data_IF_759161473574
#
_entry.id   IF_759161473574
#
_cell.length_a   1.000
_cell.length_b   1.000
_cell.length_c   1.000
_cell.angle_alpha   90.00
_cell.angle_beta   90.00
_cell.angle_gamma   90.00
#
_symmetry.space_group_name_H-M   'P 1'
#
loop_
_entity.id
_entity.type
_entity.pdbx_description
1 polymer ?
#
# COMPACT_ATOMS: atom_id res chain seq x y z
N UNK A 1 53.08 -3.51 -44.30
CA UNK A 1 52.71 -4.22 -43.14
C UNK A 1 52.42 -3.28 -42.39
N UNK A 2 50.57 -2.88 -42.52
CA UNK A 2 49.77 -2.05 -41.71
C UNK A 2 48.70 -2.69 -41.79
N UNK A 3 48.02 -3.89 -42.85
CA UNK A 3 46.61 -4.46 -43.15
C UNK A 3 46.32 -5.15 -42.45
N UNK A 4 47.12 -6.20 -42.16
CA UNK A 4 47.00 -7.54 -41.36
C UNK A 4 47.00 -7.46 -39.87
N UNK A 5 47.47 -6.58 -39.14
CA UNK A 5 47.23 -6.03 -37.90
C UNK A 5 45.54 -5.35 -37.94
N UNK A 6 44.68 -4.68 -38.47
CA UNK A 6 43.70 -4.19 -38.54
C UNK A 6 42.63 -5.31 -38.56
N UNK A 7 43.01 -6.60 -38.98
CA UNK A 7 42.02 -7.90 -39.42
C UNK A 7 41.69 -8.18 -37.98
N UNK A 8 43.06 -8.50 -37.50
CA UNK A 8 43.12 -9.57 -35.89
C UNK A 8 42.33 -8.76 -35.14
N UNK A 9 42.53 -7.07 -35.29
CA UNK A 9 41.68 -6.62 -34.33
C UNK A 9 39.98 -6.35 -34.04
N UNK A 10 39.57 -6.96 -35.23
CA UNK A 10 38.15 -7.21 -35.69
C UNK A 10 37.82 -7.77 -35.25
N UNK A 11 38.15 -9.28 -35.27
CA UNK A 11 37.87 -10.10 -35.18
C UNK A 11 38.39 -10.66 -33.53
N UNK A 12 38.65 -10.22 -32.73
CA UNK A 12 38.54 -10.13 -31.36
C UNK A 12 37.44 -9.22 -30.99
N UNK A 13 36.71 -8.38 -31.07
CA UNK A 13 35.92 -7.35 -30.95
C UNK A 13 34.51 -8.16 -31.11
N UNK A 14 33.96 -8.93 -32.48
CA UNK A 14 33.06 -9.74 -33.11
C UNK A 14 32.78 -10.75 -32.10
N UNK A 15 34.19 -11.51 -31.82
CA UNK A 15 33.76 -13.05 -30.67
C UNK A 15 33.41 -12.12 -29.24
N UNK A 16 33.76 -10.73 -28.82
CA UNK A 16 32.99 -10.47 -27.55
C UNK A 16 31.43 -10.31 -27.23
N UNK A 17 31.51 -10.42 -28.42
CA UNK A 17 30.01 -9.84 -28.72
C UNK A 17 28.43 -11.04 -28.54
N UNK A 18 29.65 -12.43 -28.21
CA UNK A 18 28.98 -13.62 -28.19
C UNK A 18 29.10 -14.45 -27.19
N UNK A 19 29.37 -13.87 -25.95
CA UNK A 19 28.93 -14.26 -24.62
C UNK A 19 27.68 -14.57 -24.03
N UNK A 20 27.19 -15.59 -24.00
CA UNK A 20 26.17 -16.07 -23.50
C UNK A 20 26.01 -15.44 -22.31
N UNK A 21 25.37 -14.04 -22.18
CA UNK A 21 24.95 -13.77 -21.18
C UNK A 21 23.37 -14.59 -20.32
N UNK A 22 24.41 -15.17 -19.07
CA UNK A 22 24.20 -15.90 -18.31
C UNK A 22 22.67 -14.91 -17.85
N UNK A 23 21.43 -15.13 -18.44
CA UNK A 23 20.40 -14.59 -17.39
C UNK A 23 20.37 -15.29 -16.11
N UNK A 24 19.98 -14.92 -14.78
CA UNK A 24 19.85 -15.83 -13.83
C UNK A 24 18.36 -16.13 -14.40
N UNK A 25 18.19 -16.97 -13.84
CA UNK A 25 16.21 -17.32 -14.04
C UNK A 25 15.77 -16.74 -12.54
N UNK A 26 15.74 -16.02 -12.95
CA UNK A 26 14.90 -15.33 -11.91
C UNK A 26 13.59 -15.90 -11.33
N UNK A 27 13.53 -17.04 -10.31
CA UNK A 27 12.37 -18.04 -10.11
C UNK A 27 11.32 -17.08 -9.81
N UNK A 28 10.50 -16.12 -10.64
CA UNK A 28 9.20 -15.64 -10.12
C UNK A 28 8.66 -16.23 -9.04
N UNK A 29 8.79 -17.26 -8.03
CA UNK A 29 8.69 -17.68 -7.31
C UNK A 29 9.45 -18.55 -6.33
N UNK A 30 9.09 -18.43 -4.73
CA UNK A 30 10.11 -19.00 -4.11
C UNK A 30 9.65 -20.54 -4.04
N UNK A 31 10.65 -21.35 -4.12
CA UNK A 31 10.75 -22.49 -3.87
C UNK A 31 11.23 -23.32 -2.55
N UNK A 32 10.74 -23.72 -1.75
CA UNK A 32 11.26 -24.71 -0.57
C UNK A 32 10.49 -25.80 -0.21
N UNK A 33 11.16 -26.72 0.70
CA UNK A 33 11.11 -27.93 1.11
C UNK A 33 10.60 -28.60 2.29
N UNK A 34 9.85 -29.35 2.33
CA UNK A 34 9.26 -29.96 3.34
C UNK A 34 9.67 -31.34 3.06
N UNK A 35 10.54 -32.50 3.57
CA UNK A 35 10.50 -33.65 3.18
C UNK A 35 10.50 -33.94 1.65
N UNK A 36 10.07 -34.75 1.38
CA UNK A 36 9.62 -35.05 -0.01
C UNK A 36 9.00 -34.32 -0.83
N UNK A 37 8.56 -33.49 -0.32
CA UNK A 37 7.21 -32.44 -1.02
C UNK A 37 8.43 -30.86 -1.31
N UNK A 38 7.56 -30.37 -2.41
CA UNK A 38 8.06 -29.07 -2.84
C UNK A 38 7.14 -27.79 -2.45
N UNK A 39 7.28 -27.05 -2.00
CA UNK A 39 6.11 -25.69 -2.02
C UNK A 39 6.61 -24.82 -3.13
N UNK A 40 6.17 -24.04 -3.90
CA UNK A 40 5.82 -23.02 -4.89
C UNK A 40 5.03 -22.03 -3.97
N UNK A 41 5.81 -20.59 -3.52
CA UNK A 41 4.79 -19.87 -3.06
C UNK A 41 5.40 -18.20 -3.49
N UNK A 42 3.75 -17.72 -4.08
CA UNK A 42 3.87 -16.29 -4.11
C UNK A 42 2.84 -15.51 -3.79
N UNK A 43 2.79 -14.38 -4.97
CA UNK A 43 1.03 -14.23 -4.81
C UNK A 43 0.35 -14.38 -5.91
N UNK A 44 -0.61 -14.86 -5.74
CA UNK A 44 -1.38 -15.18 -6.72
C UNK A 44 -1.85 -14.58 -8.26
N UNK A 45 -1.86 -12.60 -8.23
CA UNK A 45 -1.80 -11.91 -8.84
C UNK A 45 -0.58 -11.48 -9.19
N UNK A 46 0.11 -11.20 -10.25
CA UNK A 46 1.92 -10.72 -9.95
C UNK A 46 1.65 -9.99 -11.17
N UNK A 47 1.97 -8.26 -11.04
CA UNK A 47 2.77 -8.19 -10.09
C UNK A 47 1.74 -7.56 -8.76
N UNK A 48 2.21 -7.71 -7.48
CA UNK A 48 0.91 -7.48 -6.98
C UNK A 48 1.02 -5.93 -6.77
N UNK A 49 -0.21 -5.84 -6.38
CA UNK A 49 -0.87 -4.07 -6.02
C UNK A 49 -1.47 -3.96 -4.54
N UNK A 50 -0.80 -2.75 -3.74
CA UNK A 50 -1.84 -2.13 -2.93
C UNK A 50 -2.90 -2.16 -3.29
N UNK A 51 -3.92 -2.58 -2.33
CA UNK A 51 -5.41 -2.34 -2.68
C UNK A 51 -6.14 -3.12 -3.58
N UNK A 52 -5.97 -4.47 -3.87
CA UNK A 52 -6.20 -4.90 -4.73
C UNK A 52 -6.77 -6.04 -4.84
N UNK A 53 -7.46 -7.12 -4.83
CA UNK A 53 -7.42 -8.20 -4.36
C UNK A 53 -6.60 -9.34 -5.30
N UNK A 54 -5.76 -10.06 -4.42
CA UNK A 54 -4.77 -11.04 -4.29
C UNK A 54 -5.31 -11.79 -3.68
N UNK A 55 -3.99 -13.37 -3.87
CA UNK A 55 -3.91 -13.83 -2.36
C UNK A 55 -2.57 -15.03 -2.40
N UNK A 56 -2.33 -16.35 -1.76
CA UNK A 56 -1.20 -17.21 -1.51
C UNK A 56 -1.61 -17.54 -2.57
N UNK A 57 -0.16 -17.68 -3.94
CA UNK A 57 0.03 -18.86 -4.48
C UNK A 57 0.62 -19.89 -4.08
N UNK A 58 -0.28 -21.03 -3.65
CA UNK A 58 1.06 -21.62 -3.10
C UNK A 58 0.87 -23.22 -4.05
N UNK A 59 1.60 -24.06 -4.56
CA UNK A 59 1.35 -24.86 -5.27
C UNK A 59 2.33 -26.23 -4.74
N UNK A 60 1.77 -27.50 -3.93
CA UNK A 60 2.59 -28.44 -3.68
C UNK A 60 2.41 -29.65 -4.41
N UNK A 61 4.09 -30.00 -4.59
CA UNK A 61 4.33 -31.49 -5.73
C UNK A 61 5.00 -32.01 -4.56
N UNK A 62 4.69 -33.87 -4.59
CA UNK A 62 5.57 -34.63 -4.26
C UNK A 62 6.45 -34.61 -5.36
N UNK A 63 8.15 -34.41 -4.73
CA UNK A 63 9.35 -35.01 -5.51
C UNK A 63 9.80 -35.95 -5.92
N UNK A 64 9.26 -37.13 -5.59
CA UNK A 64 9.49 -38.67 -5.44
C UNK A 64 8.71 -39.07 -6.57
N UNK A 65 6.94 -38.20 -6.80
CA UNK A 65 6.12 -39.16 -8.17
C UNK A 65 6.06 -38.01 -8.92
N UNK A 66 6.69 -36.92 -8.48
CA UNK A 66 6.36 -35.42 -9.60
C UNK A 66 4.64 -35.14 -9.88
N UNK A 67 4.00 -35.76 -8.39
CA UNK A 67 2.36 -35.39 -8.52
C UNK A 67 2.35 -34.52 -7.85
N UNK A 68 0.86 -33.60 -7.97
CA UNK A 68 0.27 -32.03 -7.12
C UNK A 68 -0.22 -33.33 -5.92
N UNK A 69 -0.04 -32.43 -4.85
CA UNK A 69 -0.65 -33.25 -3.55
C UNK A 69 -2.04 -32.12 -3.16
N UNK A 70 -3.50 -32.72 -3.37
CA UNK A 70 -4.51 -32.52 -2.74
C UNK A 70 -4.87 -32.93 -1.37
N UNK A 71 -5.98 -32.01 -1.10
CA UNK A 71 -6.95 -31.93 0.18
C UNK A 71 -5.89 -31.31 1.23
N UNK A 72 -5.12 -30.49 1.23
CA UNK A 72 -4.50 -29.82 2.14
C UNK A 72 -4.98 -29.07 2.61
N UNK A 73 -6.24 -28.20 2.71
CA UNK A 73 -7.11 -27.55 2.67
C UNK A 73 -7.00 -27.03 5.03
N UNK A 74 -7.56 -28.40 5.32
CA UNK A 74 -7.69 -28.80 6.49
C UNK A 74 -6.26 -28.92 7.13
N UNK A 75 -5.60 -29.62 6.59
CA UNK A 75 -3.98 -29.79 7.13
C UNK A 75 -2.88 -28.85 6.99
N UNK A 76 -2.98 -27.67 5.74
CA UNK A 76 -2.35 -26.53 6.40
C UNK A 76 -2.49 -25.33 6.42
N UNK A 77 -2.06 -24.43 7.09
CA UNK A 77 -2.67 -22.74 7.17
C UNK A 77 -1.38 -22.16 6.35
N UNK A 78 -1.94 -20.89 6.30
CA UNK A 78 -1.26 -19.24 6.18
C UNK A 78 -0.59 -18.28 6.97
N UNK A 79 0.08 -18.38 7.27
CA UNK A 79 0.44 -17.10 8.20
C UNK A 79 0.92 -15.35 7.10
N UNK A 80 0.31 -14.33 6.69
CA UNK A 80 0.61 -13.37 5.90
C UNK A 80 1.40 -12.11 7.15
N UNK A 81 2.40 -11.86 6.98
CA UNK A 81 3.23 -10.88 7.57
C UNK A 81 3.79 -9.40 6.90
N UNK A 82 3.71 -8.61 7.62
CA UNK A 82 4.20 -7.22 6.75
C UNK A 82 4.56 -6.37 8.03
N UNK A 83 5.87 -5.70 8.11
CA UNK A 83 6.51 -5.07 9.50
C UNK A 83 5.93 -5.95 10.67
N UNK A 84 5.43 -5.16 11.70
CA UNK A 84 4.95 -6.12 13.11
C UNK A 84 3.88 -6.75 12.98
N UNK A 85 3.17 -6.54 11.96
CA UNK A 85 1.69 -7.13 11.75
C UNK A 85 1.57 -8.31 11.16
N UNK A 86 0.77 -9.34 11.47
CA UNK A 86 0.56 -10.43 11.22
C UNK A 86 -0.93 -11.63 11.30
N UNK A 87 -1.30 -11.65 10.22
CA UNK A 87 -2.73 -12.37 10.25
C UNK A 87 -2.59 -13.87 9.65
N UNK A 88 -3.02 -14.87 9.90
CA UNK A 88 -3.38 -16.21 9.78
C UNK A 88 -4.75 -16.31 9.05
N UNK A 89 -4.58 -17.16 7.90
CA UNK A 89 -5.83 -17.42 6.92
C UNK A 89 -5.82 -18.62 6.79
N UNK A 90 -6.96 -19.31 6.65
CA UNK A 90 -7.41 -20.84 5.87
C UNK A 90 -7.13 -20.42 4.77
N UNK A 91 -6.73 -21.85 3.40
CA UNK A 91 -5.89 -21.59 2.45
C UNK A 91 -7.61 -22.66 1.65
N UNK A 92 -7.57 -22.37 0.50
CA UNK A 92 -8.66 -23.43 -0.54
C UNK A 92 -8.18 -24.32 -1.37
N UNK A 93 -8.80 -25.23 -2.24
CA UNK A 93 -8.09 -25.43 -3.48
C UNK A 93 -8.55 -24.14 -4.51
N UNK A 94 -7.32 -23.84 -5.61
CA UNK A 94 -7.74 -23.61 -6.79
C UNK A 94 -8.19 -24.14 -7.82
N UNK A 95 -9.77 -23.59 -8.04
CA UNK A 95 -10.51 -24.58 -8.71
C UNK A 95 -10.16 -25.30 -10.40
N UNK A 96 -10.04 -26.62 -10.29
CA UNK A 96 -9.26 -26.88 -11.68
C UNK A 96 -7.66 -27.02 -11.48
N UNK A 97 -7.07 -26.55 -10.74
CA UNK A 97 -5.80 -26.67 -10.62
C UNK A 97 -5.64 -27.85 -9.15
N UNK A 98 -4.89 -28.84 -9.81
CA UNK A 98 -4.31 -29.76 -8.46
C UNK A 98 -3.22 -29.52 -7.97
N UNK A 99 -3.25 -29.16 -6.74
CA UNK A 99 -2.47 -28.81 -5.71
C UNK A 99 -1.99 -27.77 -5.64
N UNK A 100 -2.89 -27.00 -6.20
CA UNK A 100 -2.75 -25.43 -5.84
C UNK A 100 -3.81 -24.71 -5.26
N UNK A 101 -3.49 -24.23 -4.07
CA UNK A 101 -4.20 -23.29 -3.36
C UNK A 101 -4.01 -21.91 -3.16
N UNK A 102 -5.08 -21.19 -2.32
CA UNK A 102 -4.80 -19.91 -1.77
C UNK A 102 -5.46 -19.60 -0.69
N UNK A 103 -5.06 -18.41 -0.54
CA UNK A 103 -5.80 -17.34 0.96
C UNK A 103 -5.84 -16.27 0.75
N UNK A 104 -7.38 -15.47 0.86
CA UNK A 104 -7.34 -14.31 -0.32
C UNK A 104 -7.33 -13.26 0.83
N UNK A 105 -6.75 -12.20 -0.03
CA UNK A 105 -5.65 -11.46 0.60
C UNK A 105 -6.12 -10.06 -0.49
N UNK A 106 -5.97 -8.84 0.44
CA UNK A 106 -5.95 -7.37 -0.26
C UNK A 106 -4.91 -6.75 0.67
N UNK A 107 -3.59 -7.04 -0.02
CA UNK A 107 -2.92 -6.32 0.75
C UNK A 107 -2.62 -5.03 0.76
N UNK A 108 -2.79 -4.13 2.14
CA UNK A 108 -3.49 -2.51 1.82
C UNK A 108 -2.10 -1.47 2.12
N UNK A 109 -0.71 -2.50 1.82
CA UNK A 109 0.21 -1.59 1.70
C UNK A 109 1.11 -1.81 1.17
N UNK A 110 2.23 -1.04 0.24
CA UNK A 110 3.04 -1.73 -0.78
C UNK A 110 4.41 -1.91 0.37
N UNK A 111 5.58 -2.65 -0.30
CA UNK A 111 6.45 -3.72 0.13
C UNK A 111 6.47 -4.72 0.62
N UNK A 112 7.28 -5.44 1.19
CA UNK A 112 7.76 -6.13 1.88
C UNK A 112 6.82 -7.35 2.25
N UNK A 113 6.49 -8.34 2.45
CA UNK A 113 5.63 -9.49 3.35
C UNK A 113 5.97 -10.75 3.01
N UNK A 114 5.99 -11.18 3.96
CA UNK A 114 6.54 -12.60 4.37
C UNK A 114 5.09 -14.03 4.32
N UNK A 115 5.12 -14.64 3.53
CA UNK A 115 4.12 -15.55 3.51
C UNK A 115 4.92 -17.00 4.32
N UNK A 116 4.35 -17.14 5.39
CA UNK A 116 4.49 -18.19 6.54
C UNK A 116 3.03 -19.63 6.22
N UNK A 117 3.89 -20.87 5.68
CA UNK A 117 3.31 -22.16 5.46
C UNK A 117 3.31 -22.69 6.19
N UNK A 118 2.20 -23.47 7.37
CA UNK A 118 2.34 -24.20 8.71
C UNK A 118 1.59 -25.28 8.77
N UNK A 119 1.87 -26.43 9.67
CA UNK A 119 0.73 -27.69 9.37
C UNK A 119 1.56 -28.99 8.85
N UNK A 120 0.96 -30.07 8.51
CA UNK A 120 1.15 -31.23 7.80
C UNK A 120 0.74 -31.42 6.62
N UNK A 121 1.59 -31.87 5.71
CA UNK A 121 1.48 -32.54 4.64
C UNK A 121 1.31 -34.28 4.69
N UNK A 122 0.59 -34.68 4.22
CA UNK A 122 0.25 -36.30 4.57
C UNK A 122 1.28 -36.93 5.83
N UNK A 123 1.16 -36.16 7.06
CA UNK A 123 1.69 -36.70 8.22
C UNK A 123 3.41 -35.87 8.61
N UNK A 124 3.94 -35.35 7.05
CA UNK A 124 5.09 -34.61 7.12
C UNK A 124 4.97 -33.25 7.63
N UNK A 125 5.75 -32.98 9.06
CA UNK A 125 5.79 -31.47 9.32
C UNK A 125 5.84 -30.24 8.31
N UNK A 126 5.07 -28.99 8.36
CA UNK A 126 5.95 -27.84 7.76
C UNK A 126 5.71 -26.87 8.53
N UNK A 127 6.71 -26.14 8.59
CA UNK A 127 6.79 -24.76 8.80
C UNK A 127 7.57 -23.98 7.92
N UNK A 128 7.42 -23.15 7.15
CA UNK A 128 8.16 -22.27 6.40
C UNK A 128 7.64 -21.30 6.04
N UNK A 129 8.98 -20.14 5.95
CA UNK A 129 8.39 -18.72 5.70
C UNK A 129 9.52 -18.16 4.27
N UNK A 130 8.52 -17.62 3.54
CA UNK A 130 9.44 -17.06 2.06
C UNK A 130 8.86 -15.75 2.00
N UNK A 131 9.46 -14.78 2.50
CA UNK A 131 9.98 -13.10 2.28
C UNK A 131 9.68 -12.80 0.77
N UNK A 132 9.34 -11.64 0.49
CA UNK A 132 9.00 -11.02 -0.94
C UNK A 132 10.29 -10.33 -1.14
N UNK A 133 11.23 -10.45 -2.44
CA UNK A 133 11.78 -9.77 -2.85
C UNK A 133 12.32 -9.83 -4.61
N UNK A 134 13.47 -9.56 -4.53
CA UNK A 134 14.50 -9.48 -5.88
C UNK A 134 14.49 -11.67 -6.45
N UNK A 135 14.36 -11.91 -5.51
CA UNK A 135 15.12 -13.51 -5.45
C UNK A 135 14.31 -14.17 -5.32
N UNK A 136 12.99 -14.22 -4.90
CA UNK A 136 11.86 -14.47 -4.50
C UNK A 136 10.43 -14.29 -5.07
N UNK A 137 9.54 -14.44 -4.73
CA UNK A 137 8.38 -13.66 -5.00
C UNK A 137 8.36 -12.04 -5.46
N UNK A 138 7.26 -11.31 -6.03
CA UNK A 138 7.07 -9.70 -6.02
C UNK A 138 6.80 -9.21 -4.62
N UNK A 139 7.96 -8.14 -4.64
CA UNK A 139 6.92 -7.06 -2.87
C UNK A 139 5.86 -6.35 -3.91
N UNK A 140 4.72 -6.61 -2.87
CA UNK A 140 3.38 -5.63 -3.14
C UNK A 140 3.71 -3.73 -3.28
N UNK A 141 3.14 -3.79 -4.81
CA UNK A 141 3.82 -2.49 -5.43
C UNK A 141 2.43 -1.20 -5.46
N UNK A 142 3.26 -0.34 -5.02
CA UNK A 142 2.50 1.11 -4.77
C UNK A 142 0.87 1.03 -5.82
N UNK A 143 -0.16 1.25 -6.33
CA UNK A 143 -0.91 1.58 -6.64
C UNK A 143 -0.58 3.03 -8.08
N UNK A 144 0.19 3.73 -6.76
CA UNK A 144 -0.25 5.30 -7.37
C UNK A 144 1.25 4.80 -8.40
N UNK A 145 1.87 4.01 -8.35
CA UNK A 145 3.03 3.70 -9.77
C UNK A 145 2.76 3.61 -11.23
N UNK A 146 1.26 3.09 -10.92
CA UNK A 146 0.75 2.44 -12.51
C UNK A 146 -0.68 3.15 -12.61
N UNK A 147 -0.63 3.96 -11.88
CA UNK A 147 -2.33 5.24 -11.40
C UNK A 147 -2.23 5.85 -13.30
N UNK A 148 -3.54 5.72 -14.14
CA UNK A 148 -3.53 6.34 -14.74
C UNK A 148 -4.98 6.88 -14.97
N UNK A 149 -5.68 7.94 -15.27
CA UNK A 149 -4.91 9.14 -15.79
C UNK A 149 -4.03 10.36 -14.21
N UNK A 150 -4.91 9.86 -13.23
CA UNK A 150 -4.13 10.39 -12.13
C UNK A 150 -4.18 9.10 -10.90
N UNK A 151 -3.36 9.16 -10.06
CA UNK A 151 -3.22 8.62 -8.83
C UNK A 151 -4.12 9.06 -7.54
N UNK A 152 -5.12 8.20 -6.76
CA UNK A 152 -5.80 8.22 -6.03
C UNK A 152 -5.17 9.38 -4.97
N UNK A 153 -5.45 10.20 -4.21
CA UNK A 153 -5.00 10.78 -2.65
C UNK A 153 -4.76 9.33 -1.90
N UNK A 154 -4.13 9.86 -0.87
CA UNK A 154 -3.53 8.91 -0.02
C UNK A 154 -4.32 9.61 1.02
N UNK A 155 -5.11 8.46 1.81
CA UNK A 155 -5.56 8.11 3.32
C UNK A 155 -4.36 10.06 4.03
N UNK A 156 -3.46 10.01 4.12
CA UNK A 156 -2.36 10.83 4.44
C UNK A 156 -2.98 12.46 3.76
N UNK A 157 -3.12 12.71 2.47
CA UNK A 157 -3.07 13.54 1.72
C UNK A 157 -4.44 14.02 1.98
N UNK A 158 -5.83 13.14 2.68
CA UNK A 158 -7.02 13.64 2.94
C UNK A 158 -6.99 13.48 4.36
N UNK A 159 -6.17 13.49 4.99
CA UNK A 159 -6.08 14.23 6.16
C UNK A 159 -5.61 15.40 6.68
N UNK A 160 -4.66 15.59 5.50
CA UNK A 160 -3.89 16.93 5.54
C UNK A 160 -5.04 18.11 5.13
N UNK A 161 -5.74 17.68 4.18
CA UNK A 161 -6.70 18.82 3.40
C UNK A 161 -7.85 18.60 4.45
N UNK A 162 -8.38 17.81 5.48
CA UNK A 162 -9.11 18.32 6.29
C UNK A 162 -8.69 18.50 7.43
N UNK A 163 -7.39 18.92 7.94
CA UNK A 163 -6.75 19.63 8.52
C UNK A 163 -6.35 21.06 8.23
N UNK A 164 -6.19 21.19 7.06
CA UNK A 164 -6.47 22.67 6.21
C UNK A 164 -7.79 23.61 6.84
N UNK A 165 -8.62 22.59 6.07
CA UNK A 165 -10.22 22.81 6.19
C UNK A 165 -10.54 23.47 7.47
N UNK A 166 -10.40 22.55 8.74
CA UNK A 166 -10.60 22.62 9.82
C UNK A 166 -10.09 24.23 10.25
N UNK A 167 -8.26 24.11 10.00
CA UNK A 167 -7.90 25.38 10.14
C UNK A 167 -8.94 26.47 9.78
N UNK A 168 -9.08 26.52 8.49
CA UNK A 168 -9.19 27.67 7.29
C UNK A 168 -10.66 28.16 8.46
N UNK A 169 -11.50 27.39 8.82
CA UNK A 169 -12.78 27.15 9.69
C UNK A 169 -12.78 28.02 10.81
N UNK A 170 -11.89 27.62 12.00
CA UNK A 170 -11.63 28.24 12.85
C UNK A 170 -11.02 29.82 13.01
N UNK A 171 -10.21 30.20 11.61
CA UNK A 171 -9.75 31.08 11.36
C UNK A 171 -11.09 32.40 11.47
N UNK A 172 -11.91 31.47 10.36
CA UNK A 172 -13.10 32.69 9.55
C UNK A 172 -13.99 32.72 10.26
N UNK A 173 -14.56 31.79 11.58
CA UNK A 173 -15.03 32.22 13.12
C UNK A 173 -14.16 33.47 13.69
N UNK A 174 -13.45 33.18 14.06
CA UNK A 174 -12.31 34.16 14.90
C UNK A 174 -12.53 35.66 14.50
N UNK A 175 -12.14 35.36 13.06
CA UNK A 175 -12.36 36.72 12.20
C UNK A 175 -13.67 37.37 12.21
N UNK A 176 -14.47 36.38 11.96
CA UNK A 176 -16.41 37.02 11.91
C UNK A 176 -16.50 37.36 13.46
N UNK A 177 -15.84 37.00 14.25
CA UNK A 177 -16.72 37.07 15.54
C UNK A 177 -15.91 38.47 15.84
N UNK A 178 -14.53 38.60 15.88
CA UNK A 178 -13.72 39.87 15.76
C UNK A 178 -14.47 41.57 14.93
N UNK A 179 -14.98 40.75 13.35
CA UNK A 179 -15.50 41.35 13.21
C UNK A 179 -17.09 42.50 13.85
N UNK A 180 -18.04 41.27 13.85
CA UNK A 180 -19.63 41.36 14.76
C UNK A 180 -18.91 42.55 16.37
N UNK A 181 -17.86 41.63 16.87
CA UNK A 181 -17.65 42.87 18.14
C UNK A 181 -17.44 44.47 17.77
N UNK A 182 -16.25 44.69 16.55
CA UNK A 182 -16.35 45.96 16.04
C UNK A 182 -17.35 46.33 15.72
N UNK A 183 -18.37 45.78 15.07
CA UNK A 183 -19.40 46.51 14.38
C UNK A 183 -20.43 47.20 15.25
N UNK A 184 -20.59 45.96 16.55
CA UNK A 184 -21.55 46.09 17.82
C UNK A 184 -20.69 47.82 18.79
N UNK A 185 -19.85 47.78 18.84
CA UNK A 185 -18.79 48.91 19.60
C UNK A 185 -19.26 49.93 18.65
N UNK A 186 -18.90 49.98 17.50
CA UNK A 186 -19.30 51.52 16.51
C UNK A 186 -20.99 51.58 16.95
N UNK A 187 -21.76 50.98 16.46
CA UNK A 187 -22.95 50.69 16.58
C UNK A 187 -23.76 51.79 18.37
N UNK A 188 -23.20 51.27 19.20
CA UNK A 188 -23.25 51.42 20.57
C UNK A 188 -22.27 52.89 20.48
N UNK A 189 -21.55 53.63 19.91
CA UNK A 189 -20.75 55.16 20.24
C UNK A 189 -22.22 56.01 18.90
N UNK A 190 -22.90 55.37 18.09
CA UNK A 190 -23.50 56.48 17.29
C UNK A 190 -24.86 56.30 17.84
N UNK A 191 -25.05 56.40 19.06
CA UNK A 191 -26.33 56.31 19.95
C UNK A 191 -26.61 57.87 19.79
N UNK A 192 -28.28 58.53 19.58
CA UNK A 192 -27.69 60.27 19.49
C UNK A 192 -28.15 60.46 20.73
N UNK A 193 -27.43 61.63 21.30
CA UNK A 193 -27.44 61.88 22.85
C UNK A 193 -28.56 62.39 22.55
N UNK A 194 -29.26 61.82 23.99
CA UNK A 194 -30.69 62.09 24.37
C UNK A 194 -31.00 63.74 24.34
N UNK A 195 -31.67 63.93 23.35
CA UNK A 195 -32.55 65.37 23.01
C UNK A 195 -32.79 65.65 24.50
N UNK A 196 -31.56 66.93 24.96
CA UNK A 196 -31.62 67.74 26.56
C UNK A 196 -33.11 68.51 26.72
N UNK A 197 -34.34 68.24 27.27
CA UNK A 197 -35.89 68.52 27.24
C UNK A 197 -34.91 70.07 28.12
N UNK A 198 -35.85 70.89 27.25
CA UNK A 198 -35.46 72.68 27.63
C UNK A 198 -36.55 72.65 29.06
N UNK A 199 -36.14 72.99 30.24
CA UNK A 199 -36.07 73.40 31.13
C UNK A 199 -37.66 74.37 31.19
N UNK A 200 -38.87 74.28 31.78
CA UNK A 200 -40.20 75.33 31.78
C UNK A 200 -40.14 76.77 32.42
N UNK A 201 -40.56 77.54 31.36
CA UNK A 201 -40.58 78.96 31.98
C UNK A 201 -40.98 78.56 33.53
N UNK A 202 -40.16 79.36 34.33
CA UNK A 202 -40.29 79.66 35.54
C UNK A 202 -40.98 81.05 35.90
N UNK A 203 -42.55 81.45 36.33
CA UNK A 203 -43.30 82.71 37.03
C UNK A 203 -42.52 82.83 37.99
N UNK A 204 -42.29 84.43 38.45
CA UNK A 204 -42.08 85.36 39.28
C UNK A 204 -41.78 86.70 38.82
N UNK A 205 -42.73 87.48 38.90
CA UNK A 205 -43.91 88.34 39.57
C UNK A 205 -43.09 89.21 40.18
N UNK A 206 -43.29 90.86 39.80
CA UNK A 206 -43.40 92.15 40.35
C UNK A 206 -41.98 92.76 40.58
N UNK A 207 -42.35 94.31 40.22
CA UNK A 207 -43.37 95.16 40.50
C UNK A 207 -43.22 96.16 39.44
#
# INVERSE_FOLDING_TARGET
MKIATRIAALAVLAGALLAPIAMPTASAHGHLKAGDYELVIGFLNEPAYQGEPNGLDLRVTNEKTSQPVKNLEDTLKAELTYGGSKQEFAIHAQWGQDGAYTADVIPTKAGTYTWRIFGTIEGTPVDLSLTSGPETFGNVNAKATVAFPAAEPTSQDLLDQVAQARAIGITGIAVGAIALIAALFVLLRKAPAKAQAAPAKAQGQQA
#
